data_IF_620446423825
#
_entry.id   IF_620446423825
#
_cell.length_a   1.000
_cell.length_b   1.000
_cell.length_c   1.000
_cell.angle_alpha   90.00
_cell.angle_beta   90.00
_cell.angle_gamma   90.00
#
_symmetry.space_group_name_H-M   'P 1'
#
loop_
_entity.id
_entity.type
_entity.pdbx_description
1 polymer ?
#
# COMPACT_ATOMS: atom_id res chain seq x y z
N UNK A 1 -22.34 -5.29 3.86
CA UNK A 1 -21.98 -7.02 3.60
C UNK A 1 -21.13 -6.82 2.19
N UNK A 2 -19.98 -5.84 2.16
CA UNK A 2 -19.15 -5.53 1.35
C UNK A 2 -17.49 -5.85 1.27
N UNK A 3 -17.29 -6.74 1.86
CA UNK A 3 -16.12 -7.04 2.22
C UNK A 3 -14.91 -7.99 1.48
N UNK A 4 -15.73 -9.04 0.31
CA UNK A 4 -14.86 -9.79 0.18
C UNK A 4 -14.31 -9.25 -1.45
N UNK A 5 -14.39 -8.03 -1.64
CA UNK A 5 -13.70 -7.33 -3.48
C UNK A 5 -11.97 -7.13 -3.21
N UNK A 6 -12.08 -6.24 -1.49
CA UNK A 6 -10.70 -6.32 -1.00
C UNK A 6 -9.90 -7.35 -0.93
N UNK A 7 -10.31 -8.29 -0.69
CA UNK A 7 -9.34 -9.50 -0.31
C UNK A 7 -8.63 -9.97 -1.77
N UNK A 8 -9.18 -10.00 -2.60
CA UNK A 8 -8.70 -10.74 -3.72
C UNK A 8 -7.76 -9.78 -4.78
N UNK A 9 -8.35 -8.55 -4.63
CA UNK A 9 -7.33 -7.68 -5.23
C UNK A 9 -6.04 -7.06 -4.82
N UNK A 10 -5.75 -6.94 -2.98
CA UNK A 10 -4.70 -7.15 -2.83
C UNK A 10 -3.45 -8.15 -3.41
N UNK A 11 -4.17 -9.69 -3.08
CA UNK A 11 -2.96 -10.37 -3.45
C UNK A 11 -2.61 -10.27 -5.19
N UNK A 12 -3.06 -9.56 -5.90
CA UNK A 12 -3.48 -9.49 -7.30
C UNK A 12 -1.85 -8.08 -7.66
N UNK A 13 -2.42 -7.23 -6.78
CA UNK A 13 -1.65 -6.08 -6.98
C UNK A 13 -0.13 -6.09 -5.75
N UNK A 14 0.13 -7.44 -4.75
CA UNK A 14 1.24 -7.86 -4.78
C UNK A 14 2.11 -8.60 -5.89
N UNK A 15 1.49 -9.10 -6.59
CA UNK A 15 2.15 -10.34 -7.48
C UNK A 15 2.67 -9.09 -8.45
N UNK A 16 2.07 -7.78 -8.81
CA UNK A 16 2.54 -7.16 -10.14
C UNK A 16 3.42 -5.69 -9.48
N UNK A 17 3.44 -5.15 -8.32
CA UNK A 17 4.79 -4.33 -7.93
C UNK A 17 5.80 -5.14 -8.26
N UNK A 18 5.85 -6.45 -7.70
CA UNK A 18 7.22 -7.07 -7.75
C UNK A 18 7.50 -7.84 -8.43
N UNK A 19 6.52 -8.00 -9.87
CA UNK A 19 7.19 -8.74 -11.21
C UNK A 19 7.79 -7.54 -12.04
N UNK A 20 7.80 -5.68 -11.41
CA UNK A 20 7.99 -4.61 -12.36
C UNK A 20 9.73 -4.52 -12.23
N UNK A 21 10.23 -5.03 -10.55
CA UNK A 21 11.16 -4.85 -10.05
C UNK A 21 12.39 -5.79 -10.61
N UNK A 22 12.00 -7.22 -11.55
CA UNK A 22 12.61 -7.99 -11.80
C UNK A 22 13.27 -7.49 -13.08
N UNK A 23 12.74 -6.91 -14.22
CA UNK A 23 12.65 -6.08 -15.42
C UNK A 23 13.91 -5.51 -15.63
N UNK A 24 14.16 -3.90 -14.55
CA UNK A 24 14.77 -3.08 -15.11
C UNK A 24 16.30 -3.60 -15.10
N UNK A 25 16.77 -3.83 -15.68
CA UNK A 25 18.41 -4.04 -15.57
C UNK A 25 18.44 -2.73 -16.89
N UNK A 26 18.92 -1.52 -16.42
CA UNK A 26 19.59 -0.49 -17.42
C UNK A 26 20.70 -0.98 -18.47
N UNK A 27 20.25 -1.00 -19.68
CA UNK A 27 21.58 -0.92 -20.25
C UNK A 27 22.23 0.26 -20.44
N UNK A 28 23.43 -0.04 -19.75
CA UNK A 28 24.53 1.21 -18.82
C UNK A 28 25.08 1.62 -21.01
N UNK A 29 24.89 2.07 -21.34
CA UNK A 29 25.39 2.39 -22.85
C UNK A 29 27.17 3.02 -22.40
N UNK A 30 28.00 2.51 -22.71
CA UNK A 30 29.58 2.78 -22.22
C UNK A 30 29.95 4.01 -22.52
N UNK A 31 29.52 5.16 -22.24
CA UNK A 31 30.51 6.21 -22.16
C UNK A 31 31.89 5.49 -21.43
N UNK A 32 33.19 5.12 -22.13
CA UNK A 32 34.41 5.48 -21.84
C UNK A 32 34.71 6.36 -20.91
N UNK A 33 34.44 6.19 -19.44
CA UNK A 33 35.16 7.19 -18.75
C UNK A 33 36.37 5.99 -18.32
N UNK A 34 38.04 7.08 -18.36
CA UNK A 34 38.74 6.38 -17.57
C UNK A 34 39.03 5.36 -16.89
N UNK A 35 39.34 4.49 -16.65
CA UNK A 35 39.28 3.03 -15.86
C UNK A 35 39.90 3.45 -14.24
N UNK A 36 38.88 3.08 -13.12
CA UNK A 36 38.71 2.87 -11.94
C UNK A 36 38.36 1.26 -12.33
N UNK A 37 39.29 0.31 -11.97
CA UNK A 37 39.05 -1.23 -12.18
C UNK A 37 38.44 -1.34 -10.79
N UNK A 38 37.17 -1.71 -10.76
CA UNK A 38 36.50 -2.09 -9.72
C UNK A 38 37.10 -3.12 -8.55
N UNK A 39 37.36 -2.72 -7.24
CA UNK A 39 38.64 -3.80 -6.65
C UNK A 39 38.45 -5.07 -6.70
N UNK A 40 38.72 -6.24 -7.37
CA UNK A 40 38.45 -7.54 -7.50
C UNK A 40 37.43 -8.17 -6.09
N UNK A 41 36.54 -8.72 -6.54
CA UNK A 41 35.60 -9.39 -5.56
C UNK A 41 36.39 -10.54 -4.81
N UNK A 42 35.76 -10.35 -3.55
CA UNK A 42 36.34 -11.22 -2.63
C UNK A 42 35.98 -12.72 -2.99
N UNK A 43 36.40 -13.81 -2.55
CA UNK A 43 35.82 -14.80 -2.24
C UNK A 43 34.45 -15.02 -1.68
N UNK A 44 34.47 -14.45 -0.77
CA UNK A 44 33.12 -13.90 0.30
C UNK A 44 31.87 -14.02 -0.81
N UNK A 45 32.13 -12.39 -1.19
CA UNK A 45 31.04 -11.90 -2.26
C UNK A 45 30.79 -12.80 -3.60
N UNK A 46 31.89 -13.29 -3.90
CA UNK A 46 31.32 -14.14 -5.22
C UNK A 46 30.35 -15.60 -4.45
N UNK A 47 30.61 -15.83 -3.44
CA UNK A 47 29.66 -16.90 -2.95
C UNK A 47 28.43 -15.95 -2.71
N UNK A 48 28.09 -14.73 -1.78
CA UNK A 48 27.36 -13.88 -1.36
C UNK A 48 26.17 -13.85 -2.82
N UNK A 49 26.70 -13.55 -4.37
CA UNK A 49 25.94 -13.67 -5.03
C UNK A 49 25.73 -14.94 -5.82
N UNK A 50 26.63 -15.50 -5.51
CA UNK A 50 25.87 -17.25 -6.19
C UNK A 50 24.65 -17.42 -5.09
N UNK A 51 24.47 -17.67 -4.24
CA UNK A 51 23.52 -17.88 -2.70
C UNK A 51 22.41 -17.14 -3.32
N UNK A 52 22.57 -15.75 -3.46
CA UNK A 52 21.47 -14.77 -3.74
C UNK A 52 20.72 -15.32 -4.97
N UNK A 53 21.91 -15.50 -6.16
CA UNK A 53 20.83 -16.11 -7.41
C UNK A 53 20.33 -17.25 -7.55
N UNK A 54 20.22 -18.49 -5.84
CA UNK A 54 20.19 -19.56 -5.72
C UNK A 54 18.12 -18.91 -5.16
N UNK A 55 18.46 -18.20 -4.23
CA UNK A 55 17.67 -17.53 -3.97
C UNK A 55 16.63 -16.92 -4.73
N UNK A 56 16.74 -16.19 -5.39
CA UNK A 56 16.04 -15.74 -7.00
C UNK A 56 15.75 -16.85 -7.84
N UNK A 57 16.05 -17.79 -7.75
CA UNK A 57 15.67 -18.96 -8.72
C UNK A 57 14.67 -19.68 -7.45
N UNK A 58 14.49 -20.08 -6.41
CA UNK A 58 13.92 -20.57 -5.47
C UNK A 58 12.65 -19.60 -5.23
N UNK A 59 13.00 -18.45 -5.29
CA UNK A 59 11.41 -17.34 -4.99
C UNK A 59 10.55 -17.73 -6.55
N UNK A 60 11.34 -17.73 -7.39
CA UNK A 60 10.44 -17.21 -8.46
C UNK A 60 9.46 -18.78 -8.72
N UNK A 61 10.50 -20.12 -8.07
CA UNK A 61 9.19 -21.31 -8.27
C UNK A 61 8.41 -21.78 -7.41
N UNK A 62 8.28 -20.91 -6.23
CA UNK A 62 7.45 -20.52 -4.84
C UNK A 62 8.12 -21.17 -3.87
N UNK A 63 9.12 -21.62 -4.01
CA UNK A 63 9.64 -22.03 -2.68
C UNK A 63 10.51 -21.30 -1.72
N UNK A 64 9.29 -20.54 -1.13
CA UNK A 64 9.86 -19.49 -0.26
C UNK A 64 10.87 -19.53 0.85
N UNK A 65 10.59 -20.89 1.30
CA UNK A 65 11.46 -21.16 2.80
C UNK A 65 13.25 -21.26 2.42
N UNK A 66 13.26 -21.96 0.91
CA UNK A 66 14.55 -22.07 0.12
C UNK A 66 15.16 -20.75 -0.01
N UNK A 67 14.09 -20.16 -0.79
CA UNK A 67 14.77 -18.57 -1.21
C UNK A 67 15.06 -17.60 0.03
N UNK A 68 14.20 -17.92 1.48
CA UNK A 68 14.68 -17.42 2.90
C UNK A 68 16.19 -17.72 3.06
N UNK A 69 16.10 -18.90 3.04
CA UNK A 69 17.51 -19.50 3.44
C UNK A 69 18.50 -19.21 2.82
N UNK A 70 18.53 -18.98 1.25
CA UNK A 70 19.33 -18.45 0.14
C UNK A 70 19.60 -17.27 0.80
N UNK A 71 18.60 -16.54 0.84
CA UNK A 71 18.89 -14.75 1.04
C UNK A 71 19.32 -14.53 1.83
N UNK A 72 19.17 -15.16 3.55
CA UNK A 72 20.34 -15.10 4.96
C UNK A 72 21.33 -15.33 4.83
N UNK A 73 21.79 -16.93 3.39
CA UNK A 73 23.50 -16.99 3.56
C UNK A 73 23.87 -15.89 2.88
N UNK A 74 23.38 -15.15 1.86
CA UNK A 74 23.57 -14.30 1.09
C UNK A 74 24.07 -13.27 2.06
N UNK A 75 23.32 -12.75 2.73
CA UNK A 75 23.44 -11.69 3.51
C UNK A 75 24.38 -11.94 4.90
N UNK A 76 24.88 -13.26 5.04
CA UNK A 76 25.72 -13.95 6.21
C UNK A 76 26.85 -13.15 5.28
N UNK A 77 26.74 -13.51 4.09
CA UNK A 77 28.23 -13.33 3.21
C UNK A 77 28.53 -12.06 2.98
N UNK A 78 28.17 -11.22 2.49
CA UNK A 78 27.66 -9.90 2.14
C UNK A 78 26.74 -8.99 2.75
N UNK A 79 27.20 -8.57 3.86
CA UNK A 79 25.95 -7.77 5.07
C UNK A 79 25.53 -6.09 4.18
N UNK A 80 26.76 -6.24 3.04
CA UNK A 80 26.04 -5.06 2.43
C UNK A 80 24.99 -4.89 0.93
N UNK A 81 25.31 -6.63 0.72
CA UNK A 81 24.85 -6.88 -0.76
C UNK A 81 23.17 -6.61 -0.34
N UNK A 82 22.47 -5.26 -0.31
CA UNK A 82 21.02 -5.10 -0.01
C UNK A 82 20.07 -5.64 -0.94
N UNK A 83 20.66 -6.10 -1.78
CA UNK A 83 19.35 -6.96 -2.29
C UNK A 83 19.19 -8.24 -1.98
N UNK A 84 20.36 -8.73 -0.75
CA UNK A 84 19.88 -10.23 -0.72
C UNK A 84 18.99 -9.86 0.69
N UNK A 85 19.26 -8.78 1.29
CA UNK A 85 18.38 -8.25 2.76
C UNK A 85 17.17 -7.49 1.81
N UNK A 86 16.75 -7.26 0.62
CA UNK A 86 15.83 -6.43 -0.06
C UNK A 86 14.96 -7.76 -0.27
N UNK A 87 15.62 -8.88 -0.75
CA UNK A 87 14.87 -9.79 -1.21
C UNK A 87 14.42 -10.83 -0.37
N UNK A 88 14.74 -10.87 0.72
CA UNK A 88 14.61 -11.96 2.17
C UNK A 88 13.18 -11.23 2.54
N UNK A 89 13.60 -9.57 2.89
CA UNK A 89 12.45 -8.94 3.59
C UNK A 89 11.44 -9.18 2.57
N UNK A 90 11.50 -9.36 1.19
CA UNK A 90 10.18 -9.48 0.12
C UNK A 90 9.69 -10.94 0.03
N UNK A 91 10.82 -12.17 0.54
CA UNK A 91 10.12 -13.25 0.69
C UNK A 91 9.63 -13.81 2.06
N UNK A 92 9.51 -12.57 2.77
CA UNK A 92 9.12 -12.89 4.56
C UNK A 92 7.80 -12.26 3.94
N UNK A 93 7.42 -10.91 3.32
CA UNK A 93 6.42 -10.03 3.11
C UNK A 93 5.25 -11.27 2.50
N UNK A 94 5.78 -12.00 1.53
CA UNK A 94 5.23 -13.14 0.61
C UNK A 94 4.47 -14.12 1.21
N UNK A 95 5.02 -14.25 2.33
CA UNK A 95 3.99 -15.45 3.04
C UNK A 95 3.34 -14.88 4.16
N UNK A 96 2.94 -13.68 4.66
CA UNK A 96 2.39 -13.01 5.64
C UNK A 96 1.00 -12.73 4.88
N UNK A 97 0.15 -13.53 5.78
CA UNK A 97 -1.22 -13.15 5.64
C UNK A 97 -1.83 -12.51 6.37
N UNK A 98 -2.83 -11.18 5.75
CA UNK A 98 -3.44 -10.53 6.73
C UNK A 98 -4.41 -10.54 7.32
N UNK A 99 -4.33 -11.07 8.69
CA UNK A 99 -5.42 -11.05 10.01
C UNK A 99 -5.32 -12.58 9.97
N UNK A 100 -3.96 -13.96 9.72
CA UNK A 100 -4.09 -14.58 10.27
C UNK A 100 -3.18 -14.82 11.58
N UNK A 101 -3.89 -15.49 12.67
CA UNK A 101 -3.59 -15.25 13.86
C UNK A 101 -2.26 -16.37 14.06
N UNK A 102 -2.10 -17.22 13.17
CA UNK A 102 -0.86 -18.63 13.91
C UNK A 102 0.38 -17.26 14.17
N UNK A 103 1.17 -17.88 14.75
CA UNK A 103 2.44 -17.44 15.63
C UNK A 103 3.37 -17.15 14.40
N UNK A 104 3.61 -18.04 13.47
CA UNK A 104 4.08 -18.40 12.30
C UNK A 104 4.00 -16.99 11.57
N UNK A 105 2.59 -16.94 11.31
CA UNK A 105 2.26 -15.41 10.74
C UNK A 105 2.67 -14.07 11.14
N UNK A 106 2.52 -13.96 12.69
CA UNK A 106 3.03 -12.64 12.65
C UNK A 106 4.26 -12.62 13.02
N UNK A 107 5.49 -13.61 13.25
CA UNK A 107 7.02 -13.37 13.00
C UNK A 107 7.18 -13.26 10.94
N UNK A 108 6.60 -14.03 10.53
CA UNK A 108 6.83 -13.50 8.96
C UNK A 108 6.58 -11.64 8.84
N UNK A 109 6.01 -11.42 9.06
CA UNK A 109 5.41 -9.61 9.05
C UNK A 109 6.30 -9.42 9.81
N UNK A 110 6.92 -9.60 11.33
CA UNK A 110 7.77 -8.62 11.99
C UNK A 110 9.00 -9.00 10.95
N UNK A 111 9.59 -10.34 10.64
CA UNK A 111 10.79 -10.37 10.02
C UNK A 111 10.70 -9.74 8.55
N UNK A 112 9.82 -9.39 7.93
CA UNK A 112 9.55 -8.57 6.75
C UNK A 112 9.96 -7.13 7.08
N UNK A 113 9.12 -6.54 8.23
CA UNK A 113 9.64 -5.28 8.54
C UNK A 113 10.87 -4.75 8.73
N UNK A 114 11.02 -5.78 9.60
CA UNK A 114 13.07 -5.59 10.49
C UNK A 114 14.05 -5.92 9.05
N UNK A 115 13.94 -6.99 8.31
CA UNK A 115 14.65 -6.70 7.00
C UNK A 115 14.61 -5.50 5.99
N UNK A 116 13.17 -4.91 5.78
CA UNK A 116 13.30 -3.53 5.06
C UNK A 116 13.35 -2.80 5.65
N UNK A 117 13.44 -2.35 7.20
CA UNK A 117 14.08 -1.09 7.82
C UNK A 117 15.58 -1.06 8.41
N UNK A 118 15.83 -2.35 7.54
CA UNK A 118 17.62 -2.88 8.08
C UNK A 118 18.53 -2.29 6.37
N UNK A 119 17.53 -2.44 5.23
CA UNK A 119 17.68 -2.32 4.04
C UNK A 119 17.56 -0.55 4.25
N UNK A 120 16.62 0.19 4.52
CA UNK A 120 17.10 1.92 5.01
C UNK A 120 17.45 1.81 5.53
N UNK A 121 18.53 1.34 6.72
CA UNK A 121 19.62 1.53 7.41
C UNK A 121 20.56 1.89 6.89
N UNK A 122 21.09 1.32 5.79
CA UNK A 122 21.93 0.48 4.62
C UNK A 122 22.06 2.33 3.36
N UNK A 123 20.91 1.92 3.04
CA UNK A 123 20.01 3.57 1.67
C UNK A 123 18.95 3.76 2.03
N UNK A 124 18.76 4.67 3.02
CA UNK A 124 17.48 5.85 3.12
C UNK A 124 16.64 6.43 2.34
N UNK A 125 17.12 5.50 0.96
CA UNK A 125 16.39 6.19 0.08
C UNK A 125 15.84 5.18 -0.94
N UNK A 126 16.09 3.67 -0.47
CA UNK A 126 15.70 2.83 -1.28
C UNK A 126 14.12 2.67 -1.52
N UNK A 127 13.43 3.15 -2.62
CA UNK A 127 12.00 2.81 -2.86
C UNK A 127 11.67 1.83 -2.73
N UNK A 128 12.06 0.55 -3.35
CA UNK A 128 11.43 -0.49 -2.95
C UNK A 128 11.16 -1.48 -1.29
N UNK A 129 12.39 -0.61 -0.98
CA UNK A 129 11.97 -0.51 1.02
C UNK A 129 11.59 0.40 1.42
N UNK A 130 11.04 1.04 1.36
CA UNK A 130 10.16 2.32 1.77
C UNK A 130 8.80 1.55 1.49
N UNK A 131 8.69 1.41 -0.05
CA UNK A 131 6.68 0.86 -0.31
C UNK A 131 7.05 -0.35 0.29
N UNK A 132 7.79 -1.34 0.80
CA UNK A 132 8.02 -3.03 1.13
C UNK A 132 7.01 -2.18 2.55
N UNK A 133 8.04 -1.88 3.25
CA UNK A 133 7.51 -1.24 4.31
C UNK A 133 6.65 -0.50 4.97
N UNK A 134 5.78 0.32 3.72
CA UNK A 134 4.70 1.27 3.99
C UNK A 134 3.75 -0.32 3.88
N UNK A 135 3.58 -0.93 2.55
CA UNK A 135 2.73 -1.63 2.95
C UNK A 135 2.79 -2.84 3.71
N UNK A 136 4.08 -3.85 4.30
CA UNK A 136 3.91 -3.99 5.23
C UNK A 136 2.79 -3.96 6.80
N UNK A 137 3.51 -2.76 6.88
CA UNK A 137 3.05 -1.80 8.14
C UNK A 137 1.32 -2.33 7.74
N UNK A 138 0.73 -1.73 7.09
CA UNK A 138 -0.68 -0.82 6.56
C UNK A 138 -1.37 -2.60 6.26
N UNK A 139 -0.78 -3.92 5.85
CA UNK A 139 -1.45 -4.89 6.50
C UNK A 139 -1.39 -5.49 7.70
N UNK A 140 -0.72 -5.34 8.28
CA UNK A 140 -0.19 -5.66 9.27
C UNK A 140 -1.33 -4.61 10.85
N UNK A 141 -1.65 -3.59 10.54
CA UNK A 141 -2.66 -2.15 10.98
C UNK A 141 -3.65 -2.82 11.06
N UNK A 142 -4.03 -3.36 9.89
CA UNK A 142 -5.58 -4.12 9.83
C UNK A 142 -6.35 -5.02 11.06
N UNK A 143 -5.56 -5.65 11.49
CA UNK A 143 -6.20 -7.18 12.24
C UNK A 143 -4.84 -7.28 13.46
N UNK A 144 -5.14 -7.22 14.48
CA UNK A 144 -6.07 -5.98 15.49
C UNK A 144 -5.84 -4.95 14.67
N UNK A 145 -6.71 -3.71 14.79
CA UNK A 145 -7.03 -2.45 14.09
C UNK A 145 -5.71 -1.81 15.23
N UNK A 146 -4.84 -0.97 14.37
CA UNK A 146 -3.49 -0.54 15.22
C UNK A 146 -3.40 0.87 14.28
N UNK A 147 -4.37 2.15 14.57
CA UNK A 147 -3.98 3.23 13.96
C UNK A 147 -2.81 3.37 14.15
N UNK A 148 -1.86 3.62 15.18
CA UNK A 148 -0.16 3.73 15.11
C UNK A 148 0.45 3.12 13.72
N UNK A 149 0.04 2.33 13.70
CA UNK A 149 0.85 1.06 12.66
C UNK A 149 0.40 2.33 11.14
N UNK A 150 -0.88 2.35 11.18
CA UNK A 150 -1.23 3.10 9.88
C UNK A 150 -0.51 4.25 9.51
N UNK A 151 -0.62 5.01 10.74
CA UNK A 151 0.27 6.40 10.87
C UNK A 151 1.70 6.32 10.08
N UNK A 152 2.47 5.40 10.84
CA UNK A 152 3.75 4.69 10.30
C UNK A 152 3.90 4.49 9.03
N UNK A 153 2.66 3.55 8.26
CA UNK A 153 2.86 3.59 7.05
C UNK A 153 2.33 4.70 6.26
N UNK A 154 1.93 5.09 6.91
CA UNK A 154 1.52 6.59 5.86
C UNK A 154 2.83 7.52 5.69
N UNK A 155 3.49 7.62 6.45
CA UNK A 155 5.08 8.30 6.77
C UNK A 155 6.04 7.85 5.89
N UNK A 156 5.83 6.56 5.59
CA UNK A 156 6.75 5.92 4.03
C UNK A 156 6.23 6.28 3.19
N UNK A 157 5.03 6.29 2.67
CA UNK A 157 4.31 6.95 1.30
C UNK A 157 4.53 8.61 1.53
N UNK A 158 5.03 9.13 2.58
CA UNK A 158 5.22 10.57 2.32
C UNK A 158 6.85 10.81 1.93
N UNK A 159 7.05 9.75 2.48
CA UNK A 159 8.50 9.95 2.19
C UNK A 159 9.39 9.52 0.69
N UNK A 160 8.28 8.60 0.19
CA UNK A 160 7.79 8.14 -1.40
C UNK A 160 7.97 9.42 -2.26
N UNK A 161 6.99 10.21 -1.52
CA UNK A 161 6.62 11.28 -2.47
C UNK A 161 7.54 12.88 -2.19
N UNK A 162 8.25 12.76 -1.30
CA UNK A 162 8.67 13.98 -1.21
C UNK A 162 10.57 13.35 -1.92
N UNK A 163 11.05 12.00 -2.76
CA UNK A 163 11.53 11.41 -3.21
C UNK A 163 10.97 11.03 -4.52
N UNK A 164 10.28 11.15 -4.96
CA UNK A 164 9.46 10.83 -6.32
C UNK A 164 7.83 11.55 -6.22
N UNK A 165 7.87 12.92 -6.66
CA UNK A 165 6.37 13.46 -6.33
C UNK A 165 5.56 12.99 -7.56
N UNK A 166 6.22 12.76 -8.91
CA UNK A 166 5.34 12.59 -9.97
C UNK A 166 4.48 10.89 -9.90
N UNK A 167 5.01 10.08 -8.91
CA UNK A 167 4.62 8.61 -8.79
C UNK A 167 2.99 9.12 -8.21
N UNK A 168 2.15 8.48 -9.14
CA UNK A 168 0.46 8.38 -8.26
C UNK A 168 0.35 7.27 -7.42
N UNK A 169 1.00 6.40 -7.29
CA UNK A 169 0.82 5.48 -6.40
C UNK A 169 0.81 5.29 -4.45
N UNK A 170 1.55 6.32 -4.23
CA UNK A 170 1.87 6.68 -2.87
C UNK A 170 0.99 7.67 -2.51
N UNK A 171 0.35 8.49 -3.19
CA UNK A 171 -0.64 9.37 -2.85
C UNK A 171 -1.98 8.67 -2.73
N UNK A 172 -1.88 7.38 -3.77
CA UNK A 172 -3.33 6.88 -3.88
C UNK A 172 -2.48 5.93 -2.33
N UNK A 173 -1.84 5.45 -2.06
CA UNK A 173 -2.06 4.60 -0.62
C UNK A 173 -2.13 5.58 0.62
N UNK A 174 -1.87 6.75 0.54
CA UNK A 174 -1.98 7.57 1.69
C UNK A 174 -3.76 8.18 1.98
N UNK A 175 -4.47 8.34 0.60
CA UNK A 175 -5.93 8.02 0.11
C UNK A 175 -6.78 7.22 0.91
N UNK A 176 -6.23 5.70 0.60
CA UNK A 176 -6.65 4.55 1.49
C UNK A 176 -6.53 4.13 3.01
N UNK A 177 -5.13 4.74 3.11
CA UNK A 177 -4.97 4.58 4.79
C UNK A 177 -6.30 5.55 5.04
N UNK A 178 -6.02 6.56 4.68
CA UNK A 178 -7.28 7.87 5.78
C UNK A 178 -8.72 7.55 5.38
N UNK A 179 -9.08 6.82 4.61
CA UNK A 179 -10.06 6.37 4.33
C UNK A 179 -10.28 5.20 5.14
N UNK A 180 -9.69 4.26 5.49
CA UNK A 180 -9.18 3.16 6.22
C UNK A 180 -9.78 3.71 7.64
N UNK A 181 -9.24 4.33 8.09
CA UNK A 181 -8.83 5.66 9.76
C UNK A 181 -10.09 6.18 9.75
N UNK A 182 -10.81 6.75 8.64
CA UNK A 182 -12.00 7.61 9.27
C UNK A 182 -13.47 6.58 8.67
N UNK A 183 -13.50 5.77 7.66
CA UNK A 183 -14.07 4.65 8.08
C UNK A 183 -14.77 3.95 9.30
N UNK A 184 -13.23 3.34 9.87
CA UNK A 184 -13.35 2.65 11.11
C UNK A 184 -13.74 3.39 12.30
N UNK A 185 -13.71 4.54 12.24
CA UNK A 185 -14.22 5.97 13.30
C UNK A 185 -15.91 6.27 12.87
N UNK A 186 -15.89 6.19 11.70
CA UNK A 186 -17.51 6.35 11.52
C UNK A 186 -17.92 5.31 12.13
N UNK A 187 -17.93 3.78 11.58
CA UNK A 187 -18.43 2.87 11.93
C UNK A 187 -18.25 2.78 13.55
N UNK A 188 -17.32 3.15 14.40
CA UNK A 188 -17.51 2.71 15.89
C UNK A 188 -18.25 3.64 16.51
N UNK A 189 -18.08 5.17 15.94
CA UNK A 189 -18.68 5.81 16.33
C UNK A 189 -20.54 5.77 16.30
N UNK A 190 -20.99 5.60 14.96
CA UNK A 190 -22.36 4.81 14.86
C UNK A 190 -22.58 3.49 15.70
N UNK A 191 -21.76 2.96 15.89
CA UNK A 191 -21.80 1.32 16.88
C UNK A 191 -22.01 1.59 18.63
N UNK A 192 -20.99 2.71 18.84
CA UNK A 192 -21.44 2.85 20.38
C UNK A 192 -22.55 3.79 20.51
N UNK A 193 -23.43 4.70 19.50
CA UNK A 193 -24.39 5.45 19.63
C UNK A 193 -25.79 4.59 19.37
N UNK A 194 -25.56 3.61 19.30
CA UNK A 194 -26.68 2.59 18.49
C UNK A 194 -27.50 3.36 17.98
N UNK A 195 -27.12 3.81 16.72
CA UNK A 195 -27.68 4.54 15.54
C UNK A 195 -27.81 3.67 14.41
N UNK A 196 -29.51 2.91 15.21
CA UNK A 196 -30.05 1.71 14.24
C UNK A 196 -31.40 2.52 14.37
N UNK A 197 -32.38 2.60 13.47
CA UNK A 197 -33.25 3.15 12.95
C UNK A 197 -34.35 1.45 13.18
N UNK A 198 -35.51 1.28 14.58
CA UNK A 198 -36.36 -0.12 14.35
C UNK A 198 -35.54 -1.40 14.33
N UNK A 199 -34.14 -1.31 15.03
CA UNK A 199 -33.38 -2.79 14.35
C UNK A 199 -32.80 -3.06 13.66
N UNK A 200 -32.87 -2.11 12.36
CA UNK A 200 -31.73 -1.86 11.40
C UNK A 200 -31.19 -1.19 11.41
N UNK A 201 -29.71 -1.64 11.48
CA UNK A 201 -28.29 0.04 11.36
C UNK A 201 -28.74 0.57 10.27
N UNK A 202 -28.50 2.14 10.86
CA UNK A 202 -28.47 3.15 9.57
C UNK A 202 -27.70 2.82 8.34
N UNK A 203 -28.33 3.00 7.60
CA UNK A 203 -27.20 3.04 6.04
C UNK A 203 -25.90 3.90 6.27
N UNK A 204 -25.28 3.23 5.60
CA UNK A 204 -23.33 4.03 6.01
C UNK A 204 -23.75 5.35 5.36
N UNK A 205 -24.78 5.71 4.70
CA UNK A 205 -24.90 7.14 3.85
C UNK A 205 -26.11 7.93 4.89
N UNK A 206 -26.34 7.45 5.86
CA UNK A 206 -27.06 8.62 6.83
C UNK A 206 -26.46 9.41 7.37
N UNK A 207 -27.32 10.77 7.70
CA UNK A 207 -25.83 11.87 7.94
C UNK A 207 -26.23 11.32 10.03
N UNK A 208 -25.08 11.64 10.02
CA UNK A 208 -24.46 11.89 11.63
C UNK A 208 -25.44 12.69 12.76
N UNK A 209 -25.94 12.60 13.39
CA UNK A 209 -26.20 13.65 14.50
C UNK A 209 -25.81 14.82 14.52
N UNK A 210 -26.22 15.81 15.21
CA UNK A 210 -24.58 17.35 14.87
C UNK A 210 -23.87 16.58 15.96
N UNK A 211 -24.01 16.24 17.34
CA UNK A 211 -22.62 15.93 18.39
C UNK A 211 -22.30 15.21 18.08
N UNK A 212 -22.29 13.93 17.30
CA UNK A 212 -21.30 13.30 16.47
C UNK A 212 -20.91 13.56 15.29
N UNK A 213 -21.47 14.30 14.14
CA UNK A 213 -21.01 14.66 13.31
C UNK A 213 -19.50 16.20 13.96
N UNK A 214 -20.03 16.56 14.48
CA UNK A 214 -18.87 17.51 15.75
C UNK A 214 -17.78 16.54 16.37
N UNK A 215 -17.95 16.00 17.20
CA UNK A 215 -16.81 14.74 17.01
C UNK A 215 -15.85 13.33 16.46
N UNK A 216 -16.62 13.58 15.05
CA UNK A 216 -15.87 12.99 14.18
C UNK A 216 -14.84 13.91 13.10
N UNK A 217 -15.62 15.50 13.29
CA UNK A 217 -15.14 16.28 12.40
C UNK A 217 -14.08 16.85 13.16
N UNK A 218 -13.58 16.58 14.92
CA UNK A 218 -12.42 16.93 15.18
C UNK A 218 -11.67 16.09 15.57
N UNK A 219 -12.08 15.12 15.47
CA UNK A 219 -11.07 13.51 14.90
C UNK A 219 -10.68 13.42 13.67
N UNK A 220 -11.07 13.51 12.71
CA UNK A 220 -10.92 12.90 11.43
C UNK A 220 -11.27 13.68 10.14
N UNK A 221 -11.74 15.15 10.85
CA UNK A 221 -12.02 16.14 9.84
C UNK A 221 -10.75 16.43 8.54
N UNK A 222 -9.43 16.87 9.04
CA UNK A 222 -8.23 17.02 8.81
C UNK A 222 -7.75 15.72 7.48
N UNK A 223 -7.80 14.25 8.65
CA UNK A 223 -7.71 12.99 7.58
C UNK A 223 -8.35 13.14 6.54
N UNK A 224 -9.80 13.27 6.32
CA UNK A 224 -10.56 13.34 5.12
C UNK A 224 -10.14 13.76 4.24
N UNK A 225 -9.83 15.20 4.46
CA UNK A 225 -9.58 16.57 3.78
C UNK A 225 -7.88 15.98 3.35
N UNK A 226 -7.10 15.48 3.80
CA UNK A 226 -6.00 14.94 3.21
C UNK A 226 -5.99 13.80 2.39
N UNK A 227 -6.67 12.81 2.81
CA UNK A 227 -7.19 11.55 2.34
C UNK A 227 -7.45 12.03 0.58
N UNK A 228 -8.66 13.11 0.70
CA UNK A 228 -8.96 13.81 -0.32
C UNK A 228 -8.36 14.34 -1.91
N UNK A 229 -7.24 15.35 -1.21
CA UNK A 229 -6.51 15.65 -1.73
C UNK A 229 -5.14 14.92 -2.74
N UNK A 230 -4.83 14.11 -1.76
CA UNK A 230 -3.96 13.11 -1.96
C UNK A 230 -4.68 11.91 -3.12
N UNK A 231 -6.07 11.66 -3.00
CA UNK A 231 -6.59 10.64 -4.63
C UNK A 231 -6.69 11.45 -5.28
N UNK A 232 -7.14 13.16 -5.28
CA UNK A 232 -7.15 14.28 -6.55
C UNK A 232 -5.95 14.33 -7.08
N UNK A 233 -4.75 14.37 -6.43
CA UNK A 233 -3.10 14.53 -7.15
C UNK A 233 -2.96 13.19 -7.82
N UNK A 234 -3.09 11.99 -7.00
CA UNK A 234 -3.07 10.82 -8.09
C UNK A 234 -3.99 10.53 -9.19
N UNK A 235 -5.09 11.03 -9.27
CA UNK A 235 -5.50 11.34 -10.28
C UNK A 235 -5.15 12.05 -11.34
N UNK A 236 -4.40 13.38 -10.56
CA UNK A 236 -4.10 14.45 -11.83
C UNK A 236 -2.72 13.90 -12.48
N UNK A 237 -1.99 12.92 -12.50
CA UNK A 237 -1.02 12.39 -12.82
C UNK A 237 -1.50 10.93 -13.62
N UNK A 238 -2.19 10.69 -12.94
CA UNK A 238 -2.70 9.27 -13.58
C UNK A 238 -4.17 9.17 -13.57
N UNK A 239 -4.88 9.97 -15.49
CA UNK A 239 -6.31 10.62 -15.26
C UNK A 239 -7.00 8.95 -15.48
N UNK A 240 -6.63 7.54 -15.65
CA UNK A 240 -7.24 6.47 -15.26
C UNK A 240 -7.12 5.98 -14.05
N UNK A 241 -6.78 6.19 -13.26
CA UNK A 241 -6.55 5.98 -12.42
C UNK A 241 -7.77 5.27 -11.14
N UNK A 242 -8.31 4.58 -11.69
CA UNK A 242 -9.81 3.87 -10.99
C UNK A 242 -9.59 3.59 -9.71
N UNK A 243 -8.95 2.94 -9.47
CA UNK A 243 -8.44 2.35 -8.07
C UNK A 243 -8.78 3.70 -7.55
N UNK A 244 -7.83 4.75 -7.49
CA UNK A 244 -8.04 5.89 -6.45
C UNK A 244 -9.16 6.84 -6.83
N UNK A 245 -9.92 6.81 -8.32
CA UNK A 245 -11.25 7.36 -8.24
C UNK A 245 -12.46 6.50 -7.25
N UNK A 246 -12.42 5.22 -7.05
CA UNK A 246 -12.74 4.47 -6.72
C UNK A 246 -13.10 4.63 -4.49
N UNK A 247 -11.57 4.75 -3.91
CA UNK A 247 -10.97 5.59 -2.57
C UNK A 247 -11.68 7.24 -2.73
N UNK A 248 -11.56 7.37 -3.63
CA UNK A 248 -11.78 9.01 -3.45
C UNK A 248 -13.86 9.21 -3.55
N UNK A 249 -14.47 8.36 -4.64
CA UNK A 249 -15.47 7.96 -3.91
C UNK A 249 -16.66 7.96 -2.37
N UNK A 250 -15.32 7.12 -2.06
CA UNK A 250 -15.64 6.51 -0.48
C UNK A 250 -14.96 7.63 -0.08
N UNK A 251 -14.29 8.44 -0.11
CA UNK A 251 -14.00 9.65 1.16
C UNK A 251 -14.87 10.81 1.16
N UNK A 252 -15.62 11.36 -0.20
CA UNK A 252 -16.42 11.99 -0.14
C UNK A 252 -17.67 11.79 0.62
N UNK A 253 -18.16 10.37 0.47
CA UNK A 253 -19.34 10.03 1.53
C UNK A 253 -18.43 10.17 3.43
N UNK A 254 -17.44 9.95 3.75
CA UNK A 254 -17.30 10.05 4.91
C UNK A 254 -17.01 11.87 5.18
N UNK A 255 -17.20 12.84 3.88
CA UNK A 255 -16.55 14.00 3.71
C UNK A 255 -18.29 14.59 4.19
N UNK A 256 -19.31 13.63 3.59
CA UNK A 256 -20.61 14.08 3.59
C UNK A 256 -21.37 14.16 5.43
N UNK A 257 -20.49 12.94 5.99
CA UNK A 257 -20.59 12.96 7.38
C UNK A 257 -19.85 14.27 8.08
N UNK A 258 -19.41 14.97 7.66
CA UNK A 258 -18.49 16.08 8.71
C UNK A 258 -19.59 17.45 8.00
N UNK A 259 -20.60 17.91 7.56
CA UNK A 259 -21.20 18.80 6.93
C UNK A 259 -22.52 18.67 7.45
N UNK A 260 -23.10 20.10 8.03
CA UNK A 260 -23.80 20.31 8.22
C UNK A 260 -25.10 20.99 7.36
N UNK A 261 -25.01 21.30 6.30
CA UNK A 261 -25.88 21.72 5.33
C UNK A 261 -25.71 20.57 4.89
N UNK A 262 -27.49 20.42 4.25
CA UNK A 262 -27.91 19.11 3.96
C UNK A 262 -27.72 19.33 2.16
N UNK A 263 -27.80 20.67 1.33
CA UNK A 263 -27.20 21.02 0.09
C UNK A 263 -25.82 21.11 0.14
N UNK A 264 -24.67 20.90 0.60
CA UNK A 264 -23.09 20.62 0.35
C UNK A 264 -23.01 19.00 0.50
N UNK A 265 -23.96 18.51 1.66
CA UNK A 265 -23.91 16.63 1.57
C UNK A 265 -24.27 16.61 0.44
N UNK A 266 -25.19 16.68 -0.47
CA UNK A 266 -26.10 16.36 -1.42
C UNK A 266 -25.06 16.58 -2.64
N UNK A 267 -24.12 17.92 -2.76
CA UNK A 267 -23.07 17.97 -3.43
C UNK A 267 -21.98 16.86 -3.38
N UNK A 268 -21.77 16.60 -2.17
CA UNK A 268 -20.59 15.68 -2.12
C UNK A 268 -20.94 14.51 -2.33
N UNK A 269 -22.45 13.35 -1.93
CA UNK A 269 -22.58 12.32 -2.70
C UNK A 269 -22.75 12.28 -4.14
N UNK A 270 -23.29 13.34 -4.94
CA UNK A 270 -23.27 13.47 -6.24
C UNK A 270 -21.88 13.36 -6.67
N UNK A 271 -20.91 14.02 -6.06
CA UNK A 271 -19.18 13.85 -6.45
C UNK A 271 -18.96 12.86 -6.71
N UNK A 272 -19.51 11.83 -5.39
CA UNK A 272 -19.12 10.37 -5.17
C UNK A 272 -20.18 9.45 -6.26
N UNK A 273 -21.11 9.07 -6.52
CA UNK A 273 -21.36 8.70 -7.71
C UNK A 273 -20.93 9.13 -9.20
N UNK A 274 -20.62 10.17 -9.35
CA UNK A 274 -19.98 10.79 -10.61
C UNK A 274 -18.70 10.32 -10.86
N UNK A 275 -18.09 9.68 -9.86
CA UNK A 275 -17.13 8.83 -9.91
C UNK A 275 -17.12 7.61 -10.26
N UNK A 276 -18.41 6.82 -9.60
CA UNK A 276 -18.50 5.38 -10.03
C UNK A 276 -19.21 5.55 -11.66
N UNK A 277 -19.94 6.16 -11.93
CA UNK A 277 -19.71 6.31 -13.13
C UNK A 277 -18.54 6.30 -14.49
N UNK A 278 -17.54 6.99 -13.95
CA UNK A 278 -16.24 6.86 -14.37
C UNK A 278 -15.29 6.03 -14.45
N UNK A 279 -15.26 5.52 -13.13
CA UNK A 279 -15.04 4.04 -12.81
C UNK A 279 -15.52 2.88 -14.11
N UNK A 280 -16.60 2.80 -14.11
CA UNK A 280 -17.40 2.12 -15.05
C UNK A 280 -16.98 2.17 -16.12
N UNK A 281 -16.72 3.89 -17.26
CA UNK A 281 -17.04 3.84 -18.59
C UNK A 281 -15.05 3.30 -18.41
N UNK A 282 -14.43 3.61 -17.60
CA UNK A 282 -12.99 3.04 -17.94
C UNK A 282 -12.80 1.49 -17.43
N UNK A 283 -13.24 1.36 -16.78
CA UNK A 283 -13.39 -0.34 -16.75
C UNK A 283 -13.89 -1.23 -18.16
N UNK A 284 -14.91 -0.50 -18.59
CA UNK A 284 -15.50 -0.77 -19.69
C UNK A 284 -14.92 -0.29 -21.36
N UNK A 285 -14.28 0.40 -21.08
CA UNK A 285 -13.05 0.73 -22.37
C UNK A 285 -11.97 0.10 -22.32
N UNK A 286 -11.83 -0.07 -21.28
CA UNK A 286 -10.22 -1.63 -20.69
C UNK A 286 -10.36 -2.58 -21.26
N UNK A 287 -11.81 -3.20 -21.16
CA UNK A 287 -12.55 -4.47 -21.57
C UNK A 287 -12.65 -4.48 -22.97
N UNK A 288 -13.03 -3.48 -23.25
CA UNK A 288 -13.00 -3.62 -25.03
C UNK A 288 -11.90 -3.36 -25.98
N UNK A 289 -11.11 -2.99 -25.33
CA UNK A 289 -10.03 -2.87 -25.82
C UNK A 289 -9.03 -3.99 -25.55
N UNK A 290 -9.39 -5.00 -24.64
CA UNK A 290 -8.77 -6.47 -24.52
C UNK A 290 -9.28 -7.14 -25.69
N UNK A 291 -10.66 -7.15 -26.03
CA UNK A 291 -11.39 -7.69 -26.94
C UNK A 291 -11.45 -7.70 -28.64
N UNK A 292 -10.47 -6.74 -28.69
CA UNK A 292 -10.13 -6.32 -30.31
C UNK A 292 -9.30 -7.19 -30.97
N UNK A 293 -9.14 -7.91 -31.86
CA UNK A 293 -8.46 -8.99 -32.25
C UNK A 293 -7.04 -8.40 -32.74
#
# INVERSE_FOLDING_TARGET
MMIPVIRLRQLYYFRYVFAVCLLALPWVTASRCFGQESPPQTEEQRQARHALNEGVQAFKNGQYEEAARDFLRAKQLDPRLLNAQLYLATTYASQYIPGAPSEENIRMGHAATEEFRGVLGLDPQNLSAIDGLGSMLFQMAGTPFDPDLFQESKSYYQKHIYLHPDDPEPYYWIGVIDWTLAFRANGLLRAKNNLSVRGKQLSDDAPLPPDLRDEYVRGFGVTIDEGIESLKHAISIKPDYDDAMAYLNLLYRRKADTVASQGEREQLIKMADDLIDKVKDIKQKRAESLNRP
#
